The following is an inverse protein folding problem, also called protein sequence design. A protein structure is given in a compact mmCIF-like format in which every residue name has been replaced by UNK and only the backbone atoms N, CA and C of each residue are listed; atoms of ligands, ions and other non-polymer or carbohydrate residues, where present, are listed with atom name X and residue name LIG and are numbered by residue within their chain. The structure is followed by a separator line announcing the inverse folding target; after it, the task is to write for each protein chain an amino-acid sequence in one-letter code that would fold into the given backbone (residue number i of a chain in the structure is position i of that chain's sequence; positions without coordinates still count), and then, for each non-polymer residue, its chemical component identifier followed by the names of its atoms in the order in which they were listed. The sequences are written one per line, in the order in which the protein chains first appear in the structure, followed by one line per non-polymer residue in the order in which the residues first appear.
data_IF_756607385352
#
_entry.id   IF_756607385352
#
_cell.length_a   1.000
_cell.length_b   1.000
_cell.length_c   1.000
_cell.angle_alpha   90.00
_cell.angle_beta   90.00
_cell.angle_gamma   90.00
#
_symmetry.space_group_name_H-M   'P 1'
#
loop_
_entity.id
_entity.type
_entity.pdbx_description
1 polymer ?
#
# COMPACT_ATOMS: atom_id res chain seq x y z
N UNK A 1 18.01 -10.50 4.98
CA UNK A 1 18.61 -9.12 4.46
C UNK A 1 16.70 -8.01 3.55
N UNK A 2 16.35 -9.36 2.99
CA UNK A 2 15.24 -8.95 1.85
C UNK A 2 14.49 -8.54 2.78
N UNK A 3 13.85 -9.08 3.75
CA UNK A 3 12.75 -9.06 4.75
C UNK A 3 12.48 -7.50 4.99
N UNK A 4 13.59 -7.22 5.55
CA UNK A 4 13.85 -6.08 6.03
C UNK A 4 13.59 -5.06 5.69
N UNK A 5 13.91 -5.05 4.06
CA UNK A 5 13.82 -3.84 3.20
C UNK A 5 12.27 -4.08 2.99
N UNK A 6 11.63 -4.97 2.98
CA UNK A 6 10.52 -4.59 2.62
C UNK A 6 9.41 -4.38 3.72
N UNK A 7 9.83 -4.64 4.99
CA UNK A 7 9.25 -4.24 6.39
C UNK A 7 9.46 -2.77 6.44
N UNK A 8 10.53 -2.29 6.08
CA UNK A 8 10.82 -0.98 6.31
C UNK A 8 9.80 0.17 5.24
N UNK A 9 10.07 -0.39 3.90
CA UNK A 9 9.11 0.07 2.25
C UNK A 9 7.27 0.13 3.11
N UNK A 10 7.04 -0.66 3.58
CA UNK A 10 5.88 -0.92 4.17
C UNK A 10 5.50 0.13 5.12
N UNK A 11 6.87 -0.31 6.09
CA UNK A 11 6.30 0.66 7.51
C UNK A 11 6.04 2.83 6.72
N UNK A 12 7.15 3.01 5.63
CA UNK A 12 7.05 4.36 5.61
C UNK A 12 5.84 4.38 4.37
N UNK A 13 5.33 3.29 3.65
CA UNK A 13 3.98 3.21 2.71
C UNK A 13 2.82 3.88 3.92
N UNK A 14 2.87 3.00 4.73
CA UNK A 14 1.55 2.77 5.86
C UNK A 14 1.87 4.29 6.85
N UNK A 15 2.43 4.90 7.02
CA UNK A 15 3.04 6.16 7.68
C UNK A 15 2.54 7.21 6.63
N UNK A 16 2.91 7.27 5.31
CA UNK A 16 2.77 7.95 4.42
C UNK A 16 0.97 7.74 4.06
N UNK A 17 0.05 6.66 4.03
CA UNK A 17 -1.17 7.26 3.73
C UNK A 17 -1.98 7.06 5.16
N UNK A 18 -1.30 7.13 6.13
CA UNK A 18 -1.81 7.40 7.44
C UNK A 18 -1.85 8.91 7.76
N UNK A 19 -1.24 9.66 7.57
CA UNK A 19 -0.84 10.75 7.24
C UNK A 19 -1.57 11.59 6.30
N UNK A 20 -1.81 10.76 5.15
CA UNK A 20 -2.73 11.42 4.18
C UNK A 20 -4.14 11.20 4.76
N UNK A 21 -4.83 9.74 5.56
CA UNK A 21 -5.59 9.91 6.00
C UNK A 21 -6.53 11.09 6.66
N UNK A 22 -5.48 11.49 7.73
CA UNK A 22 -5.21 12.60 8.92
C UNK A 22 -5.77 13.87 7.84
N UNK A 23 -4.99 14.01 6.76
CA UNK A 23 -4.85 15.42 5.99
C UNK A 23 -6.41 15.55 5.22
N UNK A 24 -6.88 14.29 5.12
CA UNK A 24 -8.58 14.51 4.53
C UNK A 24 -9.46 14.44 5.52
N UNK A 25 -9.55 14.05 6.60
CA UNK A 25 -10.32 14.55 8.07
C UNK A 25 -10.57 15.62 8.07
N UNK A 26 -8.98 16.65 8.29
CA UNK A 26 -9.52 17.98 8.35
C UNK A 26 -9.83 18.75 7.36
N UNK A 27 -10.16 18.27 6.21
CA UNK A 27 -10.73 18.56 5.00
C UNK A 27 -12.12 19.44 5.01
N UNK A 28 -12.81 20.46 5.06
CA UNK A 28 -14.27 20.92 5.26
C UNK A 28 -14.79 21.16 4.20
N UNK A 29 -15.41 20.20 3.64
CA UNK A 29 -16.17 19.95 2.62
C UNK A 29 -16.89 18.54 2.24
N UNK A 30 -18.10 17.99 2.52
CA UNK A 30 -18.79 16.61 2.33
C UNK A 30 -18.46 16.95 1.05
N UNK A 31 -17.94 16.41 0.09
CA UNK A 31 -18.16 16.04 -1.49
C UNK A 31 -18.23 14.24 -1.56
N UNK A 32 -19.21 13.91 -2.49
CA UNK A 32 -19.63 12.49 -2.36
C UNK A 32 -18.36 11.52 -2.43
N UNK A 33 -16.93 12.23 -2.73
CA UNK A 33 -15.38 11.55 -2.95
C UNK A 33 -15.18 11.29 -1.66
N UNK A 34 -15.92 12.36 -0.40
CA UNK A 34 -15.06 11.88 0.98
C UNK A 34 -14.99 11.08 1.30
N UNK A 35 -15.93 10.36 1.57
CA UNK A 35 -16.13 9.04 2.42
C UNK A 35 -15.12 7.85 1.45
N UNK A 36 -15.27 7.25 0.23
CA UNK A 36 -14.43 6.38 -0.19
C UNK A 36 -13.01 7.01 -0.11
N UNK A 37 -12.65 8.11 -0.52
CA UNK A 37 -10.90 8.27 0.24
C UNK A 37 -10.74 7.95 0.84
N UNK A 38 -11.60 8.29 2.07
CA UNK A 38 -11.02 8.39 3.79
C UNK A 38 -11.38 6.82 3.60
N UNK A 39 -12.29 5.74 3.47
CA UNK A 39 -12.07 4.71 3.80
C UNK A 39 -10.95 3.60 2.80
N UNK A 40 -10.68 4.10 1.75
CA UNK A 40 -9.23 3.46 1.38
C UNK A 40 -8.25 3.80 1.97
N UNK A 41 -7.89 5.05 2.65
CA UNK A 41 -6.45 5.52 2.73
C UNK A 41 -6.46 5.05 4.30
N UNK A 42 -7.51 4.18 5.13
CA UNK A 42 -7.41 3.26 6.48
C UNK A 42 -7.21 1.84 5.97
N UNK A 43 -7.88 1.89 4.98
CA UNK A 43 -7.79 0.28 4.08
C UNK A 43 -5.94 0.38 4.01
N UNK A 44 -5.39 0.95 3.35
CA UNK A 44 -4.44 1.04 2.91
C UNK A 44 -3.30 1.13 4.11
N UNK A 45 -3.64 1.57 4.75
CA UNK A 45 -2.63 2.12 6.14
C UNK A 45 -2.41 0.85 6.96
N UNK A 46 -3.96 0.31 7.08
CA UNK A 46 -3.91 -0.98 7.79
C UNK A 46 -3.03 -2.27 7.09
N UNK A 47 -3.51 -2.48 5.84
CA UNK A 47 -2.37 -3.80 4.93
C UNK A 47 -1.22 -3.49 4.55
N UNK A 48 -0.70 -1.72 5.00
CA UNK A 48 0.86 -1.26 4.85
C UNK A 48 1.41 -2.05 6.10
N UNK A 49 0.15 -1.57 7.54
CA UNK A 49 0.72 -1.93 8.94
C UNK A 49 1.13 -3.45 9.10
N UNK A 50 0.45 -4.21 8.58
CA UNK A 50 0.21 -6.02 8.87
C UNK A 50 1.40 -6.86 7.66
N UNK A 51 2.16 -6.05 6.91
CA UNK A 51 3.11 -6.23 5.57
C UNK A 51 4.27 -5.99 6.15
N UNK A 52 4.25 -4.75 7.67
CA UNK A 52 5.48 -4.13 8.21
C UNK A 52 5.91 -5.28 8.98
N UNK A 53 4.75 -5.60 9.92
CA UNK A 53 4.82 -6.50 11.54
C UNK A 53 5.06 -8.18 10.40
N UNK A 54 4.37 -8.16 10.00
CA UNK A 54 4.83 -9.72 9.21
C UNK A 54 6.07 -9.66 8.58
N UNK A 55 6.77 -9.25 7.88
CA UNK A 55 7.71 -9.36 7.23
C UNK A 55 9.00 -8.80 8.40
N UNK A 56 8.66 -8.10 9.49
CA UNK A 56 9.63 -8.16 10.56
C UNK A 56 9.65 -9.32 11.52
N UNK A 57 8.72 -9.77 11.54
CA UNK A 57 8.42 -11.28 12.22
C UNK A 57 9.54 -12.40 11.81
N UNK A 58 9.09 -12.46 9.66
CA UNK A 58 9.61 -13.17 9.21
C UNK A 58 11.34 -12.95 9.10
N UNK A 59 12.05 -12.36 9.46
CA UNK A 59 13.05 -11.46 9.39
C UNK A 59 13.60 -11.94 10.56
N UNK A 60 13.19 -11.49 11.61
CA UNK A 60 13.46 -12.02 12.83
C UNK A 60 13.38 -13.42 13.24
N UNK A 61 12.45 -14.47 12.63
CA UNK A 61 12.27 -16.05 12.50
C UNK A 61 13.83 -16.72 11.55
N UNK A 62 13.68 -16.00 10.37
CA UNK A 62 14.76 -16.00 9.44
C UNK A 62 16.79 -16.85 10.29
N UNK A 63 16.60 -15.67 11.46
CA UNK A 63 18.12 -15.13 12.21
C UNK A 63 17.63 -16.47 12.81
N UNK A 64 16.94 -17.72 13.60
CA UNK A 64 16.54 -18.18 14.11
C UNK A 64 17.09 -19.71 13.95
N UNK A 65 17.50 -20.09 12.55
CA UNK A 65 18.20 -21.53 12.39
C UNK A 65 17.02 -21.87 12.56
N UNK A 66 15.80 -22.37 12.45
CA UNK A 66 14.84 -23.36 12.32
C UNK A 66 14.26 -24.11 10.95
N UNK A 67 15.25 -25.61 10.63
CA UNK A 67 15.81 -26.05 9.60
C UNK A 67 14.03 -26.50 8.84
N UNK A 68 12.99 -26.16 9.97
CA UNK A 68 11.33 -26.68 9.19
C UNK A 68 10.56 -25.95 9.05
N UNK A 69 11.13 -24.41 8.61
CA UNK A 69 10.12 -23.57 8.30
C UNK A 69 9.87 -22.89 6.85
N UNK A 70 10.61 -23.04 5.99
CA UNK A 70 11.06 -22.74 4.79
C UNK A 70 9.50 -23.02 3.78
N UNK A 71 9.05 -23.93 4.12
CA UNK A 71 7.44 -24.23 3.45
C UNK A 71 6.33 -22.86 3.70
N UNK A 72 6.71 -23.08 5.18
CA UNK A 72 5.32 -21.75 5.68
C UNK A 72 5.96 -20.55 5.54
N UNK A 73 7.20 -20.08 6.15
CA UNK A 73 7.43 -19.19 5.31
C UNK A 73 7.42 -18.62 3.82
N UNK A 74 7.31 -19.17 3.08
CA UNK A 74 7.31 -18.99 1.23
C UNK A 74 5.87 -18.62 1.41
N UNK A 75 4.84 -19.23 2.41
CA UNK A 75 3.32 -19.22 2.01
C UNK A 75 2.93 -17.96 2.87
N UNK A 76 3.53 -17.22 3.79
CA UNK A 76 3.52 -16.03 4.80
C UNK A 76 3.59 -15.45 3.54
N UNK A 77 4.91 -15.60 3.59
CA UNK A 77 5.78 -14.61 2.21
C UNK A 77 4.65 -13.99 0.86
N UNK A 78 3.70 -15.26 0.17
CA UNK A 78 3.02 -14.82 -0.74
C UNK A 78 1.74 -14.43 -0.14
N UNK A 79 1.08 -14.65 0.76
CA UNK A 79 0.14 -13.74 1.17
C UNK A 79 0.23 -12.32 1.31
N UNK A 80 1.31 -12.25 2.33
CA UNK A 80 1.96 -10.39 2.60
C UNK A 80 1.99 -9.86 1.18
N UNK A 81 3.24 -10.66 0.26
CA UNK A 81 3.22 -9.38 -1.05
C UNK A 81 1.72 -9.50 -1.56
N UNK A 82 0.67 -10.14 -1.50
CA UNK A 82 -0.85 -9.98 -2.49
C UNK A 82 -1.73 -8.86 -1.45
N UNK A 83 -0.84 -8.73 -0.42
CA UNK A 83 -1.68 -8.01 0.95
C UNK A 83 -1.18 -6.35 0.59
N UNK A 84 0.14 -6.41 0.65
CA UNK A 84 1.08 -5.62 0.18
C UNK A 84 0.38 -4.78 -1.35
N UNK A 85 0.35 -5.53 -2.10
CA UNK A 85 -0.21 -5.27 -3.79
C UNK A 85 -1.87 -4.42 -3.23
N UNK A 86 -2.05 -5.04 -2.74
CA UNK A 86 -3.83 -4.28 -2.22
C UNK A 86 -3.54 -2.88 -1.50
N UNK A 87 -2.75 -2.98 -0.63
CA UNK A 87 -2.31 -1.57 -0.04
C UNK A 87 -1.99 -0.65 -0.97
N UNK A 88 -1.04 -1.19 -1.75
CA UNK A 88 -0.65 -0.03 -2.99
C UNK A 88 -1.45 0.28 -3.67
N UNK A 89 -2.55 -0.74 -4.23
CA UNK A 89 -3.72 -0.12 -5.35
C UNK A 89 -4.51 0.91 -4.66
N UNK A 90 -5.08 0.16 -3.10
CA UNK A 90 -5.68 1.62 -2.37
C UNK A 90 -5.40 2.40 -2.79
N UNK A 91 -3.75 2.45 -1.85
CA UNK A 91 -3.12 4.04 -1.90
C UNK A 91 -3.23 4.74 -3.11
N UNK A 92 -2.61 4.37 -4.14
CA UNK A 92 -2.76 4.53 -5.67
C UNK A 92 -4.20 5.47 -5.87
N UNK A 93 -5.43 4.46 -5.43
CA UNK A 93 -6.46 4.85 -5.95
C UNK A 93 -7.21 6.12 -5.12
N UNK A 94 -6.89 5.91 -3.96
CA UNK A 94 -7.04 6.91 -2.85
C UNK A 94 -6.32 8.55 -3.19
N UNK A 95 -5.09 8.50 -3.46
CA UNK A 95 -4.42 9.48 -3.83
C UNK A 95 -5.25 10.00 -5.47
N UNK A 96 -5.69 9.09 -6.46
CA UNK A 96 -6.41 9.27 -7.62
C UNK A 96 -7.60 10.42 -7.25
N UNK A 97 -8.49 9.40 -6.20
CA UNK A 97 -9.54 10.03 -6.14
C UNK A 97 -9.17 11.70 -5.09
N UNK A 98 -8.87 11.77 -5.00
CA UNK A 98 -8.26 12.94 -3.90
C UNK A 98 -8.07 14.24 -4.51
N UNK A 99 -7.80 14.23 -6.01
CA UNK A 99 -7.60 15.75 -6.58
C UNK A 99 -8.91 15.83 -6.76
N UNK A 100 -9.89 15.16 -6.94
CA UNK A 100 -11.98 15.71 -7.02
C UNK A 100 -11.66 16.30 -5.67
N UNK A 101 -11.53 15.99 -4.57
CA UNK A 101 -11.67 17.20 -2.89
C UNK A 101 -10.93 18.04 -3.28
N UNK A 102 -10.75 18.53 -4.32
CA UNK A 102 -10.28 20.07 -4.02
C UNK A 102 -10.84 20.88 -5.54
N UNK A 103 -10.35 19.90 -6.43
CA UNK A 103 -11.59 20.72 -7.99
C UNK A 103 -11.47 19.60 -8.98
N UNK A 104 -12.56 19.88 -10.06
CA UNK A 104 -12.10 18.91 -11.33
C UNK A 104 -11.20 18.91 -12.13
N UNK A 105 -10.41 19.92 -12.20
CA UNK A 105 -9.33 20.21 -12.94
C UNK A 105 -7.89 18.92 -11.87
N UNK A 106 -8.27 19.32 -10.92
CA UNK A 106 -7.02 18.30 -9.41
C UNK A 106 -7.33 17.13 -10.21
N UNK A 107 -8.68 16.72 -9.95
CA UNK A 107 -9.09 15.32 -9.84
C UNK A 107 -8.77 14.99 -11.28
N UNK A 108 -8.64 15.53 -12.45
CA UNK A 108 -8.25 15.01 -13.41
C UNK A 108 -7.02 14.20 -13.42
N UNK A 109 -6.03 15.63 -12.76
CA UNK A 109 -4.25 15.56 -12.92
C UNK A 109 -4.33 14.44 -12.41
N UNK A 110 -4.19 14.13 -11.01
CA UNK A 110 -4.12 13.12 -9.99
C UNK A 110 -4.69 11.74 -10.31
N UNK A 111 -5.88 11.37 -11.44
CA UNK A 111 -6.25 10.41 -12.16
C UNK A 111 -5.89 10.04 -13.31
N UNK A 112 -4.98 10.82 -13.96
CA UNK A 112 -4.16 10.80 -14.81
C UNK A 112 -2.36 9.91 -14.00
N UNK A 113 -2.19 11.00 -13.15
CA UNK A 113 -0.67 10.23 -12.62
C UNK A 113 -1.32 9.04 -11.81
N UNK A 114 -2.42 8.78 -11.18
CA UNK A 114 -2.51 7.25 -10.92
C UNK A 114 -2.68 6.27 -12.07
N UNK A 115 -2.89 6.45 -12.73
CA UNK A 115 -3.43 5.33 -13.96
C UNK A 115 -1.96 5.39 -14.75
N UNK A 116 -1.14 6.04 -15.05
CA UNK A 116 0.07 5.97 -15.53
C UNK A 116 1.15 4.99 -14.24
N UNK A 117 0.96 5.57 -12.74
CA UNK A 117 1.76 4.51 -12.02
C UNK A 117 1.16 3.43 -12.23
N UNK A 118 -0.27 2.86 -12.04
CA UNK A 118 -0.88 1.73 -11.98
C UNK A 118 0.00 1.12 -13.14
N UNK A 119 -0.25 1.60 -14.52
CA UNK A 119 0.53 0.82 -15.87
C UNK A 119 1.96 0.21 -15.99
N UNK A 120 2.38 1.21 -14.82
CA UNK A 120 3.91 1.16 -14.64
C UNK A 120 3.96 -0.18 -13.81
N UNK A 121 3.27 -0.18 -12.59
CA UNK A 121 3.55 -1.71 -11.30
C UNK A 121 2.83 -2.78 -12.22
N UNK A 122 1.67 -2.73 -13.37
CA UNK A 122 1.27 -3.73 -14.18
C UNK A 122 2.31 -4.05 -15.23
N UNK A 123 3.31 -3.33 -15.42
CA UNK A 123 4.13 -3.60 -17.09
C UNK A 123 5.31 -4.19 -15.67
N UNK A 124 6.12 -3.48 -14.59
CA UNK A 124 7.32 -4.37 -14.17
C UNK A 124 7.15 -5.87 -13.71
N UNK A 125 5.33 -6.20 -12.99
CA UNK A 125 4.93 -7.26 -12.90
C UNK A 125 4.85 -7.80 -14.13
N UNK A 126 4.36 -8.09 -15.13
CA UNK A 126 4.39 -8.72 -16.64
C UNK A 126 5.89 -9.16 -16.99
N UNK A 127 6.90 -8.25 -16.25
CA UNK A 127 8.30 -8.35 -16.82
C UNK A 127 8.89 -9.39 -16.07
N UNK A 128 8.77 -9.53 -14.76
CA UNK A 128 9.27 -9.80 -13.80
C UNK A 128 9.20 -11.49 -13.14
N UNK A 129 7.32 -11.40 -14.24
CA UNK A 129 6.90 -12.98 -14.13
C UNK A 129 6.84 -13.62 -15.27
N UNK A 130 7.92 -13.32 -16.28
CA UNK A 130 8.72 -14.08 -17.58
C UNK A 130 10.19 -14.26 -16.90
#
# INVERSE_FOLDING_TARGET
MIYQQLALISSILGGFAFTFFAAVVFQPRPHKIYMPVLMLSIASTICMFVCTLGWSFIAINEHRETENIGELLRQHHKTLSMLFLLGIVALITCIGLSGWLHSKKAGIVSLLLALTGFAYIVYLMSHFIR
#
